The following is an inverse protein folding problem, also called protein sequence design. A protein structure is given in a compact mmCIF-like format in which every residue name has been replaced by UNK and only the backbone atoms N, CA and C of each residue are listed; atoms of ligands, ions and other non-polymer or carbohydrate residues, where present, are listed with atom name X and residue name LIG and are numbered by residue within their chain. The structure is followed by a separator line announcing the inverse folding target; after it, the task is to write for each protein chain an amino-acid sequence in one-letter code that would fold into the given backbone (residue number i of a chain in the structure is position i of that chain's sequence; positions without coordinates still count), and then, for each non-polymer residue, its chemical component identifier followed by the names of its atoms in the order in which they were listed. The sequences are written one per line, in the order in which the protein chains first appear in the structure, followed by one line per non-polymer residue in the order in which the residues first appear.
data_IF_233692201320
#
_entry.id   IF_233692201320
#
_cell.length_a   1.000
_cell.length_b   1.000
_cell.length_c   1.000
_cell.angle_alpha   90.00
_cell.angle_beta   90.00
_cell.angle_gamma   90.00
#
_symmetry.space_group_name_H-M   'P 1'
#
loop_
_entity.id
_entity.type
_entity.pdbx_description
1 polymer ?
#
# COMPACT_ATOMS: atom_id res chain seq x y z
N UNK A 1 33.63 17.21 -44.10
CA UNK A 1 32.54 18.26 -44.15
C UNK A 1 31.13 17.82 -44.78
N UNK A 2 30.23 18.05 -44.21
CA UNK A 2 29.95 18.44 -42.92
C UNK A 2 28.50 17.90 -42.70
N UNK A 3 28.37 18.39 -41.35
CA UNK A 3 27.19 18.07 -40.37
C UNK A 3 25.32 18.18 -40.74
N UNK A 4 25.08 17.02 -41.02
CA UNK A 4 23.31 17.46 -40.57
C UNK A 4 23.06 17.30 -38.98
N UNK A 5 22.44 18.36 -38.39
CA UNK A 5 22.24 18.37 -36.68
C UNK A 5 20.76 17.70 -37.16
N UNK A 6 20.26 17.06 -36.66
CA UNK A 6 18.89 16.82 -36.40
C UNK A 6 18.54 17.43 -34.97
N UNK A 7 17.19 18.36 -35.60
CA UNK A 7 16.77 19.41 -34.55
C UNK A 7 15.89 18.87 -33.28
N UNK A 8 16.46 18.11 -32.13
CA UNK A 8 15.72 17.48 -31.18
C UNK A 8 15.25 18.62 -30.61
N UNK A 9 13.75 19.83 -30.90
CA UNK A 9 12.92 20.21 -30.42
C UNK A 9 12.32 19.68 -29.05
N UNK A 10 12.40 19.96 -27.92
CA UNK A 10 11.86 19.21 -26.62
C UNK A 10 10.28 19.64 -26.96
N UNK A 11 9.12 18.52 -26.65
CA UNK A 11 8.16 18.81 -26.17
C UNK A 11 7.90 19.09 -25.03
N UNK A 12 7.49 20.64 -24.92
CA UNK A 12 6.96 21.52 -23.70
C UNK A 12 7.61 22.29 -23.20
N UNK A 13 7.86 23.43 -22.50
CA UNK A 13 8.56 23.89 -21.29
C UNK A 13 8.02 23.43 -19.95
N UNK A 14 8.60 23.24 -19.25
CA UNK A 14 8.49 22.80 -17.49
C UNK A 14 7.35 23.94 -17.54
N UNK A 15 6.04 23.80 -16.74
CA UNK A 15 5.46 24.33 -16.39
C UNK A 15 5.79 24.59 -14.76
N UNK A 16 6.32 25.64 -14.45
CA UNK A 16 6.12 26.33 -13.24
C UNK A 16 5.10 26.06 -12.10
N UNK A 17 5.09 24.90 -10.83
CA UNK A 17 3.37 24.98 -10.22
C UNK A 17 2.70 25.77 -10.75
N UNK A 18 1.39 25.94 -11.26
CA UNK A 18 1.28 26.67 -11.27
C UNK A 18 0.66 27.37 -9.81
N UNK A 19 0.15 28.28 -9.25
CA UNK A 19 -0.03 28.84 -8.07
C UNK A 19 -1.44 28.49 -7.86
N UNK A 20 -2.34 28.00 -6.49
CA UNK A 20 -3.06 27.21 -6.25
C UNK A 20 -4.39 28.42 -6.78
N UNK A 21 -5.31 27.86 -7.10
CA UNK A 21 -6.76 28.91 -8.06
C UNK A 21 -7.06 28.93 -6.23
N UNK A 22 -7.47 30.56 -6.11
CA UNK A 22 -7.90 31.25 -4.66
C UNK A 22 -9.14 31.12 -5.87
N UNK A 23 -9.58 30.60 -4.76
CA UNK A 23 -11.53 30.53 -5.39
C UNK A 23 -11.86 29.85 -3.88
N UNK A 24 -12.89 31.11 -3.66
CA UNK A 24 -13.48 30.88 -1.87
C UNK A 24 -14.49 30.12 -1.42
N UNK A 25 -14.17 30.12 -0.51
CA UNK A 25 -15.24 29.02 0.68
C UNK A 25 -14.55 28.13 1.41
N UNK A 26 -13.36 28.00 1.30
CA UNK A 26 -12.51 26.85 2.03
C UNK A 26 -12.07 27.28 3.48
N UNK A 27 -12.14 26.64 4.55
CA UNK A 27 -11.47 27.26 6.24
C UNK A 27 -11.72 26.19 6.47
N UNK A 28 -11.45 26.47 8.05
CA UNK A 28 -11.71 25.55 9.28
C UNK A 28 -12.93 25.25 9.99
N UNK A 29 -13.55 23.83 9.79
CA UNK A 29 -14.78 24.00 10.60
C UNK A 29 -14.34 22.89 11.99
N UNK A 30 -15.44 23.49 12.90
CA UNK A 30 -14.62 22.71 14.17
C UNK A 30 -15.88 21.62 14.11
N UNK A 31 -15.16 20.29 14.45
CA UNK A 31 -16.63 19.17 13.70
C UNK A 31 -15.24 17.96 15.26
N UNK A 32 -16.77 17.58 15.99
CA UNK A 32 -16.44 16.68 16.98
C UNK A 32 -15.29 17.79 18.04
N UNK A 33 -14.87 18.82 18.27
CA UNK A 33 -13.98 19.00 19.09
C UNK A 33 -12.83 19.13 18.13
N UNK A 34 -12.47 18.81 16.97
CA UNK A 34 -11.53 19.03 16.65
C UNK A 34 -11.41 20.05 15.13
N UNK A 35 -10.67 20.96 14.72
CA UNK A 35 -10.49 21.66 13.59
C UNK A 35 -10.10 20.60 12.50
N UNK A 36 -11.08 20.86 11.33
CA UNK A 36 -10.96 20.03 10.09
C UNK A 36 -10.85 21.24 8.80
N UNK A 37 -9.60 21.48 8.63
CA UNK A 37 -9.63 21.84 7.39
C UNK A 37 -10.46 21.53 5.87
N UNK A 38 -11.38 22.22 5.17
CA UNK A 38 -11.78 21.63 4.36
C UNK A 38 -11.56 22.80 2.86
N UNK A 39 -11.41 22.19 1.86
CA UNK A 39 -11.26 22.93 0.89
C UNK A 39 -12.21 24.10 0.01
N UNK A 40 -13.48 23.34 0.60
CA UNK A 40 -14.75 24.16 0.43
C UNK A 40 -15.52 24.71 1.16
N UNK A 41 -16.93 24.91 1.49
CA UNK A 41 -18.30 25.30 2.31
C UNK A 41 -18.66 23.58 2.57
N UNK A 42 -18.26 22.95 3.99
CA UNK A 42 -19.27 21.52 3.09
C UNK A 42 -20.39 21.62 4.00
N UNK A 43 -21.00 20.75 3.32
CA UNK A 43 -22.67 20.43 3.76
C UNK A 43 -22.81 20.13 4.77
N UNK A 44 -24.43 20.30 5.50
CA UNK A 44 -24.47 19.66 6.48
C UNK A 44 -24.20 18.08 6.37
N UNK A 45 -24.62 17.27 5.49
CA UNK A 45 -24.44 15.61 5.07
C UNK A 45 -22.59 15.56 5.49
N UNK A 46 -21.58 16.32 4.84
CA UNK A 46 -20.25 15.76 4.67
C UNK A 46 -20.06 16.22 6.02
N UNK A 47 -20.84 17.53 7.08
CA UNK A 47 -20.36 17.92 8.35
C UNK A 47 -20.83 16.55 9.14
N UNK A 48 -22.41 15.88 9.02
CA UNK A 48 -22.54 14.84 9.85
C UNK A 48 -21.41 13.84 9.61
N UNK A 49 -21.09 13.19 8.58
CA UNK A 49 -20.44 12.16 7.85
C UNK A 49 -18.81 12.61 8.63
N UNK A 50 -18.08 13.74 8.47
CA UNK A 50 -17.13 14.15 9.46
C UNK A 50 -17.19 13.68 10.61
N UNK A 51 -18.08 14.04 11.49
CA UNK A 51 -18.53 14.27 12.89
C UNK A 51 -18.68 12.44 13.48
N UNK A 52 -18.91 11.79 12.50
CA UNK A 52 -19.52 10.16 12.87
C UNK A 52 -17.54 9.67 12.40
N UNK A 53 -16.75 10.12 11.62
CA UNK A 53 -15.39 9.18 11.59
C UNK A 53 -14.97 10.14 12.79
N UNK A 54 -14.96 11.09 13.00
CA UNK A 54 -13.96 11.79 14.49
C UNK A 54 -14.17 11.10 15.51
N UNK A 55 -15.51 11.09 15.51
CA UNK A 55 -16.15 10.30 17.06
C UNK A 55 -15.64 8.78 16.88
N UNK A 56 -15.91 7.96 15.89
CA UNK A 56 -15.43 6.85 15.87
C UNK A 56 -13.79 6.83 16.44
N UNK A 57 -13.28 7.40 15.57
CA UNK A 57 -11.86 7.79 15.95
C UNK A 57 -11.35 7.80 17.35
N UNK A 58 -12.30 9.04 18.17
CA UNK A 58 -12.18 8.94 19.75
C UNK A 58 -12.78 8.07 20.22
N UNK A 59 -12.90 7.19 20.18
CA UNK A 59 -14.07 6.02 20.76
C UNK A 59 -12.63 5.33 20.22
N UNK A 60 -12.12 4.04 19.06
CA UNK A 60 -11.08 3.58 19.26
C UNK A 60 -10.36 4.09 19.89
N UNK A 61 -9.33 5.29 20.52
CA UNK A 61 -9.27 5.68 20.87
C UNK A 61 -9.07 5.42 22.80
N UNK A 62 -10.28 6.03 23.26
CA UNK A 62 -10.29 5.65 24.45
C UNK A 62 -10.88 4.22 24.63
N UNK A 63 -10.98 3.13 23.74
CA UNK A 63 -11.63 1.51 23.50
C UNK A 63 -10.48 0.80 23.11
N UNK A 64 -9.47 1.10 22.90
CA UNK A 64 -8.32 0.41 22.16
C UNK A 64 -8.93 -0.34 20.61
N UNK A 65 -10.06 -0.36 20.25
CA UNK A 65 -10.37 -0.60 19.05
C UNK A 65 -11.96 -0.12 18.48
N UNK A 66 -12.33 0.26 17.20
CA UNK A 66 -13.61 1.15 17.21
C UNK A 66 -13.79 0.63 15.74
N UNK A 67 -14.60 0.53 15.04
CA UNK A 67 -15.79 0.18 13.86
C UNK A 67 -16.34 0.94 13.50
N UNK A 68 -16.61 1.53 12.30
CA UNK A 68 -17.82 2.04 11.63
C UNK A 68 -18.10 1.58 10.25
N UNK A 69 -19.21 1.31 9.85
CA UNK A 69 -19.90 1.13 8.58
C UNK A 69 -20.26 2.37 7.94
N UNK A 70 -20.14 3.40 7.48
CA UNK A 70 -20.59 4.95 7.26
C UNK A 70 -21.29 4.77 5.69
N UNK A 71 -22.37 4.89 5.75
CA UNK A 71 -22.91 5.76 4.11
C UNK A 71 -23.20 6.33 4.19
N UNK A 72 -23.13 6.86 2.50
CA UNK A 72 -23.79 8.44 2.33
C UNK A 72 -24.03 8.10 0.71
N UNK A 73 -24.74 8.96 0.16
CA UNK A 73 -24.80 9.10 -1.05
C UNK A 73 -24.24 9.29 -1.92
N UNK A 74 -23.85 8.94 -3.15
CA UNK A 74 -22.88 8.92 -4.17
C UNK A 74 -23.07 10.44 -4.96
N UNK A 75 -21.87 11.04 -4.74
CA UNK A 75 -21.94 12.64 -5.33
C UNK A 75 -21.91 13.43 -3.91
N UNK A 76 -21.95 13.26 -2.77
CA UNK A 76 -22.19 13.50 -1.79
C UNK A 76 -20.56 14.32 -1.31
N UNK A 77 -19.10 13.90 -1.99
CA UNK A 77 -18.07 14.31 -1.21
C UNK A 77 -17.46 13.48 -0.47
N UNK A 78 -17.81 12.00 -0.25
CA UNK A 78 -17.52 11.13 0.86
C UNK A 78 -16.28 10.84 0.97
N UNK A 79 -15.28 10.47 -0.23
CA UNK A 79 -13.85 10.51 -0.21
C UNK A 79 -13.45 11.49 0.62
N UNK A 80 -13.39 12.97 0.20
CA UNK A 80 -12.72 14.07 0.66
C UNK A 80 -12.81 14.39 2.28
N UNK A 81 -14.68 14.51 2.48
CA UNK A 81 -14.77 14.10 4.02
C UNK A 81 -14.17 13.13 4.56
N UNK A 82 -14.30 12.39 4.11
CA UNK A 82 -13.41 10.91 4.92
C UNK A 82 -12.34 11.06 5.02
N UNK A 83 -11.67 11.53 4.40
CA UNK A 83 -9.99 11.86 4.18
C UNK A 83 -9.53 13.39 4.84
N UNK A 84 -10.59 14.15 5.13
CA UNK A 84 -9.88 15.46 5.50
C UNK A 84 -9.97 15.15 7.17
N UNK A 85 -11.17 14.76 7.70
CA UNK A 85 -11.75 14.67 8.92
C UNK A 85 -10.56 13.51 9.71
N UNK A 86 -10.00 12.13 8.94
CA UNK A 86 -9.33 11.53 9.55
C UNK A 86 -7.62 12.19 9.41
N UNK A 87 -7.66 12.86 8.48
CA UNK A 87 -5.96 13.92 8.57
C UNK A 87 -6.01 14.83 9.75
N UNK A 88 -7.18 15.46 10.07
CA UNK A 88 -7.41 16.61 10.97
C UNK A 88 -7.14 16.00 12.11
N UNK A 89 -8.41 14.78 12.39
CA UNK A 89 -7.93 13.88 13.64
C UNK A 89 -6.60 13.47 14.22
N UNK A 90 -5.67 12.76 12.92
CA UNK A 90 -4.65 12.15 13.03
C UNK A 90 -3.53 13.66 13.27
N UNK A 91 -3.66 14.66 13.10
CA UNK A 91 -2.77 16.06 13.15
C UNK A 91 -3.05 16.30 14.87
N UNK A 92 -4.42 16.14 15.57
CA UNK A 92 -4.96 16.35 16.62
C UNK A 92 -4.63 15.50 17.97
N UNK A 93 -3.73 13.91 17.00
CA UNK A 93 -4.09 12.99 17.85
C UNK A 93 -2.88 12.77 19.26
N UNK A 94 -1.88 14.16 19.35
CA UNK A 94 -0.75 13.93 20.26
C UNK A 94 -1.18 14.51 21.33
N UNK A 95 -2.38 15.60 20.94
CA UNK A 95 -3.43 16.44 22.38
C UNK A 95 -3.90 15.13 23.57
N UNK A 96 -3.75 14.14 23.59
CA UNK A 96 -4.52 13.54 24.56
C UNK A 96 -3.53 12.47 24.69
N UNK A 97 -3.88 11.58 26.60
CA UNK A 97 -3.01 10.88 26.80
C UNK A 97 -2.76 9.19 25.66
N UNK A 98 -2.22 8.54 25.28
CA UNK A 98 -2.29 6.99 24.47
C UNK A 98 -2.91 6.00 25.49
N UNK A 99 -3.70 5.60 24.80
CA UNK A 99 -3.81 3.80 25.69
C UNK A 99 -3.15 2.66 25.66
N UNK A 100 -3.26 2.09 26.72
CA UNK A 100 -2.51 0.85 26.53
C UNK A 100 -2.75 -0.20 25.69
N UNK A 101 -1.40 -1.06 25.74
CA UNK A 101 -1.17 -2.46 24.80
C UNK A 101 -1.99 -2.73 23.68
N UNK A 102 -1.82 -2.83 22.44
CA UNK A 102 -2.09 -3.59 21.62
C UNK A 102 -2.47 -5.13 21.87
N UNK A 103 -3.83 -5.11 21.76
CA UNK A 103 -4.67 -6.95 21.22
C UNK A 103 -3.60 -7.69 20.11
N UNK A 104 -3.50 -8.79 19.97
CA UNK A 104 -2.88 -9.69 18.94
C UNK A 104 -3.94 -9.80 17.66
N UNK A 105 -3.07 -9.27 16.38
CA UNK A 105 -3.96 -9.41 15.04
C UNK A 105 -4.42 -10.75 14.99
N UNK A 106 -5.86 -10.09 14.62
CA UNK A 106 -6.85 -11.52 14.40
C UNK A 106 -7.03 -11.97 12.88
N UNK A 107 -5.98 -11.05 11.64
CA UNK A 107 -5.84 -12.04 10.58
C UNK A 107 -4.37 -12.15 11.10
N UNK A 108 -3.48 -12.55 11.45
CA UNK A 108 -2.30 -13.01 11.19
C UNK A 108 -2.51 -14.37 11.93
N UNK A 109 -3.22 -15.12 11.77
CA UNK A 109 -3.15 -16.35 12.11
C UNK A 109 -4.45 -17.25 10.84
N UNK A 110 -4.06 -17.35 9.93
CA UNK A 110 -4.97 -18.24 8.58
C UNK A 110 -5.84 -18.86 9.39
N UNK A 111 -6.95 -19.12 8.62
CA UNK A 111 -8.02 -19.85 9.48
C UNK A 111 -7.23 -21.32 9.70
N UNK A 112 -7.54 -21.65 11.18
CA UNK A 112 -7.73 -22.83 11.16
C UNK A 112 -9.16 -23.36 12.16
N UNK A 113 -9.84 -24.48 11.40
CA UNK A 113 -11.01 -25.35 11.92
C UNK A 113 -10.99 -24.64 13.61
N UNK A 114 -12.15 -24.35 14.16
CA UNK A 114 -12.70 -24.61 15.53
C UNK A 114 -12.07 -26.05 16.00
N UNK A 115 -11.55 -26.35 16.62
CA UNK A 115 -11.20 -27.41 16.95
C UNK A 115 -10.71 -27.32 18.82
N UNK A 116 -11.85 -27.86 19.21
CA UNK A 116 -12.29 -27.93 20.69
C UNK A 116 -10.92 -27.69 21.56
N UNK A 117 -11.83 -27.56 23.20
CA UNK A 117 -10.62 -27.46 24.02
C UNK A 117 -10.09 -28.38 24.70
N UNK A 118 -8.94 -29.00 24.60
CA UNK A 118 -8.39 -29.98 25.37
C UNK A 118 -6.65 -28.74 24.87
N UNK A 119 -6.13 -29.07 26.51
CA UNK A 119 -4.75 -28.85 26.86
C UNK A 119 -3.34 -29.69 25.74
N UNK A 120 -2.61 -29.16 25.56
CA UNK A 120 -1.20 -29.26 25.36
C UNK A 120 -0.45 -28.88 24.55
N UNK A 121 0.37 -27.92 25.43
CA UNK A 121 2.06 -28.30 24.67
C UNK A 121 3.04 -27.33 23.86
N UNK A 122 3.37 -26.36 23.74
CA UNK A 122 4.42 -25.96 23.38
C UNK A 122 5.27 -26.50 22.73
N UNK A 123 5.00 -25.93 21.02
CA UNK A 123 6.72 -26.05 20.28
C UNK A 123 6.29 -24.65 19.80
N UNK A 124 7.79 -23.77 20.66
CA UNK A 124 7.47 -22.42 19.78
C UNK A 124 8.35 -22.57 18.14
N UNK A 125 7.97 -22.20 17.16
CA UNK A 125 8.28 -21.72 15.87
C UNK A 125 9.28 -20.70 16.34
N UNK A 126 11.07 -20.75 15.51
CA UNK A 126 11.25 -19.62 15.76
C UNK A 126 10.69 -18.45 14.88
N UNK A 127 10.30 -17.19 16.38
CA UNK A 127 9.75 -16.35 15.88
C UNK A 127 10.90 -15.49 15.00
N UNK A 128 10.32 -14.89 13.96
CA UNK A 128 11.17 -13.74 13.05
C UNK A 128 11.51 -12.79 13.81
N UNK A 129 12.83 -12.06 13.62
CA UNK A 129 13.16 -11.20 14.43
C UNK A 129 12.32 -9.58 14.41
N UNK A 130 11.82 -9.31 15.08
CA UNK A 130 10.87 -8.30 15.30
C UNK A 130 11.64 -6.83 15.12
N UNK A 131 11.20 -6.51 13.88
CA UNK A 131 11.85 -4.83 13.70
C UNK A 131 11.75 -4.32 14.94
N UNK A 132 13.01 -3.50 15.25
CA UNK A 132 12.68 -2.42 16.53
C UNK A 132 11.55 -1.33 16.04
N UNK A 133 10.40 -0.72 16.82
CA UNK A 133 9.34 -0.56 16.30
C UNK A 133 10.00 1.28 16.21
N UNK A 134 10.09 1.98 15.50
CA UNK A 134 10.44 3.18 15.23
C UNK A 134 8.94 4.14 16.15
N UNK A 135 9.23 4.82 16.89
CA UNK A 135 8.15 5.27 17.92
C UNK A 135 7.88 6.41 16.82
N UNK A 136 6.40 6.46 16.32
CA UNK A 136 5.84 7.01 15.29
C UNK A 136 5.05 7.93 16.60
N UNK A 137 4.21 8.98 16.08
CA UNK A 137 4.19 10.57 17.04
C UNK A 137 2.56 10.28 16.74
N UNK A 138 2.01 9.79 15.64
CA UNK A 138 0.66 9.82 15.24
C UNK A 138 0.82 7.84 14.27
N UNK A 139 -0.23 7.10 14.58
CA UNK A 139 -0.86 5.99 14.05
C UNK A 139 -0.83 6.93 12.43
N UNK A 140 -0.29 5.48 12.01
CA UNK A 140 -0.63 5.92 10.29
C UNK A 140 -1.93 5.41 9.86
N UNK A 141 -1.95 6.16 9.00
CA UNK A 141 -3.43 6.07 8.19
C UNK A 141 -3.39 5.11 6.51
N UNK A 142 -3.96 3.86 6.97
CA UNK A 142 -4.22 3.52 5.86
C UNK A 142 -5.67 3.35 5.01
N UNK A 143 -5.60 4.02 3.34
CA UNK A 143 -6.49 4.50 2.82
C UNK A 143 -6.12 3.29 1.82
N UNK A 144 -7.72 2.63 1.76
CA UNK A 144 -7.37 1.46 0.79
C UNK A 144 -8.66 1.98 -0.06
N UNK A 145 -8.59 1.60 -1.53
CA UNK A 145 -9.93 1.62 -2.40
C UNK A 145 -9.48 0.40 -3.33
N UNK A 146 -10.28 -0.06 -4.26
CA UNK A 146 -10.74 -1.20 -4.89
C UNK A 146 -9.64 -0.92 -6.39
N UNK A 147 -9.34 0.00 -6.76
CA UNK A 147 -8.27 0.28 -7.90
C UNK A 147 -7.43 1.50 -7.75
N UNK A 148 -6.26 1.39 -8.54
CA UNK A 148 -5.22 2.55 -7.98
C UNK A 148 -5.81 4.14 -8.99
N UNK A 149 -6.92 3.87 -9.96
CA UNK A 149 -7.49 4.95 -10.49
C UNK A 149 -8.23 6.29 -9.49
N UNK A 150 -9.00 5.22 -8.78
CA UNK A 150 -9.48 5.63 -7.43
C UNK A 150 -8.45 6.27 -6.47
N UNK A 151 -6.99 5.63 -6.18
CA UNK A 151 -6.05 6.53 -5.54
C UNK A 151 -5.92 8.07 -6.03
N UNK A 152 -5.66 7.70 -7.53
CA UNK A 152 -5.37 8.96 -7.78
C UNK A 152 -6.38 10.09 -8.37
N UNK A 153 -7.71 9.62 -8.09
CA UNK A 153 -8.82 10.47 -7.62
C UNK A 153 -8.56 11.17 -6.19
N UNK A 154 -8.25 10.59 -5.35
CA UNK A 154 -8.17 10.69 -3.91
C UNK A 154 -6.44 11.91 -3.67
N UNK A 155 -6.21 11.19 -4.59
CA UNK A 155 -4.60 12.09 -4.24
C UNK A 155 -4.84 14.00 -5.24
N UNK A 156 -5.98 13.38 -6.25
CA UNK A 156 -6.02 15.17 -6.88
C UNK A 156 -6.36 15.92 -5.58
N UNK A 157 -7.55 15.36 -4.93
CA UNK A 157 -8.34 15.84 -3.85
C UNK A 157 -7.56 16.30 -2.63
N UNK A 158 -6.10 15.49 -2.28
CA UNK A 158 -5.62 15.89 -1.38
C UNK A 158 -4.79 17.12 -1.92
N UNK A 159 -4.34 17.49 -2.95
CA UNK A 159 -3.64 18.14 -3.52
C UNK A 159 -4.15 19.55 -3.50
N UNK A 160 -5.91 19.68 -3.40
CA UNK A 160 -6.41 21.10 -3.03
C UNK A 160 -6.67 21.16 -1.88
N UNK A 161 -6.52 20.42 -0.68
CA UNK A 161 -6.05 20.72 0.90
C UNK A 161 -5.08 21.23 1.12
N UNK A 162 -4.69 21.49 2.49
CA UNK A 162 -3.45 22.24 3.00
C UNK A 162 -2.84 21.14 3.64
N UNK A 163 -3.92 20.16 3.67
CA UNK A 163 -3.05 18.36 4.42
C UNK A 163 -1.44 18.00 3.71
N UNK A 164 -0.51 17.99 4.23
CA UNK A 164 0.55 17.45 3.87
C UNK A 164 1.13 16.71 4.18
N UNK A 165 0.89 14.79 4.72
CA UNK A 165 0.99 14.04 5.70
C UNK A 165 2.00 13.55 4.64
N UNK A 166 3.20 13.20 5.59
CA UNK A 166 4.20 12.31 4.62
C UNK A 166 3.82 11.07 4.15
N UNK A 167 3.48 10.95 2.90
CA UNK A 167 2.56 9.96 1.79
C UNK A 167 3.30 8.78 1.18
N UNK A 168 3.30 8.29 0.81
CA UNK A 168 3.27 6.73 0.23
C UNK A 168 1.73 6.11 -0.19
N UNK A 169 2.22 5.32 -1.45
CA UNK A 169 1.33 4.49 -2.35
C UNK A 169 1.82 3.51 -2.75
N UNK A 170 0.85 2.09 -2.30
CA UNK A 170 1.66 0.73 -3.15
C UNK A 170 1.21 0.39 -4.07
N UNK A 171 1.79 -0.34 -5.22
CA UNK A 171 1.39 -0.94 -6.51
C UNK A 171 2.51 -1.68 -6.88
N UNK A 172 1.70 -2.73 -7.66
CA UNK A 172 2.54 -3.91 -8.08
C UNK A 172 3.54 -3.26 -8.60
N UNK A 173 4.70 -4.43 -9.35
CA UNK A 173 5.93 -4.09 -10.00
C UNK A 173 5.42 -3.41 -10.99
N UNK A 174 4.57 -4.09 -11.54
CA UNK A 174 4.13 -3.87 -13.08
C UNK A 174 3.57 -2.40 -13.36
N UNK A 175 2.85 -1.28 -11.85
CA UNK A 175 3.11 -0.01 -11.74
C UNK A 175 4.05 0.97 -12.09
N UNK A 176 5.51 0.44 -11.35
CA UNK A 176 6.21 0.85 -10.99
C UNK A 176 7.95 0.69 -11.27
N UNK A 177 7.82 -0.66 -12.17
CA UNK A 177 8.61 -0.83 -12.44
C UNK A 177 9.40 0.04 -13.97
N UNK A 178 10.81 0.73 -13.75
CA UNK A 178 11.38 1.69 -14.55
C UNK A 178 12.64 0.91 -15.24
N UNK A 179 13.20 -0.19 -14.64
CA UNK A 179 14.14 -0.95 -15.99
C UNK A 179 13.49 -1.38 -17.25
N UNK A 180 14.19 -0.85 -18.26
CA UNK A 180 13.87 -1.13 -19.59
C UNK A 180 13.72 -3.08 -19.82
N UNK A 181 14.65 -3.83 -19.36
CA UNK A 181 14.86 -4.99 -19.38
C UNK A 181 13.62 -5.74 -18.94
N UNK A 182 12.96 -5.32 -18.13
CA UNK A 182 11.86 -5.91 -17.07
C UNK A 182 10.57 -5.11 -17.21
N UNK A 183 10.42 -3.54 -17.67
CA UNK A 183 8.82 -3.31 -17.41
C UNK A 183 8.36 -3.46 -18.64
N UNK A 184 8.36 -3.97 -19.90
CA UNK A 184 7.85 -4.95 -20.82
C UNK A 184 7.74 -6.21 -20.77
N UNK A 185 7.76 -7.22 -19.92
CA UNK A 185 7.72 -8.34 -20.00
C UNK A 185 6.28 -9.01 -19.13
N UNK A 186 5.95 -9.87 -19.36
CA UNK A 186 4.38 -10.25 -18.84
C UNK A 186 5.04 -10.78 -17.29
N UNK A 187 6.17 -11.31 -16.99
CA UNK A 187 6.63 -11.84 -15.84
C UNK A 187 7.70 -10.89 -14.96
N UNK A 188 7.24 -9.68 -14.90
CA UNK A 188 7.66 -8.64 -14.53
C UNK A 188 8.22 -9.03 -12.58
N UNK A 189 7.49 -10.46 -12.03
CA UNK A 189 8.29 -10.48 -10.56
C UNK A 189 9.28 -11.58 -10.82
N UNK A 190 8.93 -12.81 -11.66
CA UNK A 190 10.04 -13.43 -11.56
C UNK A 190 11.37 -12.87 -12.10
N UNK A 191 11.05 -12.16 -13.57
CA UNK A 191 12.51 -11.58 -14.01
C UNK A 191 12.76 -10.25 -12.83
N UNK A 192 12.21 -9.75 -12.28
CA UNK A 192 12.60 -9.04 -10.80
C UNK A 192 13.48 -9.53 -9.71
N UNK A 193 13.13 -10.50 -9.54
CA UNK A 193 13.45 -11.73 -8.59
C UNK A 193 14.98 -12.10 -9.23
N UNK A 194 14.91 -12.54 -10.41
CA UNK A 194 16.05 -12.98 -11.04
C UNK A 194 17.16 -11.96 -11.20
N UNK A 195 16.94 -10.62 -11.20
CA UNK A 195 18.24 -9.37 -11.57
C UNK A 195 18.01 -8.92 -10.01
N UNK A 196 17.48 -9.49 -9.11
CA UNK A 196 17.61 -9.22 -7.62
C UNK A 196 18.81 -10.14 -7.06
N UNK A 197 18.49 -11.50 -7.33
CA UNK A 197 19.47 -12.66 -6.64
C UNK A 197 20.87 -12.47 -7.37
N UNK A 198 20.91 -12.21 -8.88
CA UNK A 198 22.03 -11.82 -9.54
C UNK A 198 23.61 -10.40 -8.85
N UNK A 199 23.86 -11.14 -8.22
CA UNK A 199 25.03 -10.17 -7.37
C UNK A 199 26.34 -9.69 -8.22
N UNK A 200 26.17 -9.69 -9.15
CA UNK A 200 27.24 -9.20 -10.44
C UNK A 200 26.51 -8.25 -11.23
N UNK A 201 25.36 -8.70 -12.14
CA UNK A 201 24.76 -7.63 -12.75
C UNK A 201 23.82 -6.45 -11.36
N UNK A 202 22.81 -7.37 -11.01
CA UNK A 202 21.88 -6.64 -9.96
C UNK A 202 20.86 -5.82 -10.91
N UNK A 203 20.22 -5.09 -10.03
CA UNK A 203 19.27 -4.20 -10.94
C UNK A 203 20.00 -2.46 -10.07
N UNK A 204 20.51 -2.06 -11.38
CA UNK A 204 20.90 -0.26 -11.05
C UNK A 204 19.67 0.22 -10.59
N UNK A 205 18.42 -0.02 -10.43
CA UNK A 205 17.73 1.12 -10.14
C UNK A 205 16.86 0.24 -8.73
N UNK A 206 17.72 -0.70 -8.30
CA UNK A 206 17.21 -0.81 -6.75
C UNK A 206 18.42 -0.56 -5.93
N UNK A 207 19.36 -0.68 -6.16
CA UNK A 207 20.62 0.20 -5.54
C UNK A 207 20.54 1.81 -5.07
N UNK A 208 19.72 2.24 -6.23
CA UNK A 208 19.40 3.77 -5.77
C UNK A 208 17.66 4.06 -5.49
N UNK A 209 16.96 2.58 -4.84
CA UNK A 209 15.77 3.05 -4.73
C UNK A 209 16.10 4.17 -3.04
N UNK A 210 17.08 3.98 -2.33
CA UNK A 210 16.53 4.80 -1.11
C UNK A 210 17.30 6.20 -1.30
N UNK A 211 17.60 6.44 -2.11
CA UNK A 211 18.30 7.31 -2.92
C UNK A 211 16.99 8.76 -3.36
N UNK A 212 16.03 7.67 -4.26
CA UNK A 212 15.25 8.04 -4.51
C UNK A 212 13.53 8.44 -3.07
N UNK A 213 13.68 7.62 -1.96
CA UNK A 213 12.72 7.62 -1.01
C UNK A 213 13.43 9.14 -0.57
N UNK A 214 14.57 9.17 -0.26
CA UNK A 214 15.19 10.73 0.26
C UNK A 214 15.31 11.96 -0.50
N UNK A 215 14.70 11.57 -1.70
CA UNK A 215 14.94 12.79 -2.97
C UNK A 215 13.92 13.90 -2.35
N UNK A 216 14.53 15.26 -2.71
CA UNK A 216 14.13 16.82 -1.86
C UNK A 216 12.94 16.76 -2.58
N UNK A 217 12.78 16.69 -4.21
CA UNK A 217 11.50 16.80 -4.50
C UNK A 217 10.02 16.08 -3.63
N UNK A 218 10.26 14.60 -2.67
CA UNK A 218 9.39 13.64 -2.26
C UNK A 218 9.35 14.23 -1.33
N UNK A 219 10.63 14.50 -0.53
CA UNK A 219 10.41 15.75 0.91
C UNK A 219 9.23 16.60 1.36
N UNK A 220 9.03 16.86 2.69
CA UNK A 220 8.22 18.24 2.68
C UNK A 220 8.69 19.43 2.59
N UNK A 221 7.72 20.13 1.89
CA UNK A 221 8.00 21.36 1.09
C UNK A 221 8.30 21.26 -0.64
N UNK A 222 8.83 19.44 -0.97
CA UNK A 222 9.16 19.61 -2.30
C UNK A 222 8.07 19.43 -3.31
N UNK A 223 8.52 19.71 -4.39
CA UNK A 223 7.44 19.63 -5.76
C UNK A 223 6.35 18.50 -5.88
N UNK A 224 6.45 17.00 -4.98
CA UNK A 224 5.90 16.07 -5.27
C UNK A 224 5.88 15.79 -3.64
N UNK A 225 5.50 16.59 -2.78
CA UNK A 225 4.93 16.36 -1.25
C UNK A 225 4.07 15.67 -1.42
N UNK A 226 2.72 15.95 -2.26
CA UNK A 226 1.72 14.71 -2.79
C UNK A 226 1.80 14.80 -3.93
N UNK A 227 2.06 13.49 -4.08
CA UNK A 227 2.66 12.65 -4.89
C UNK A 227 1.64 11.22 -5.68
N UNK A 228 1.32 11.06 -6.81
CA UNK A 228 0.83 9.76 -7.13
C UNK A 228 1.67 8.62 -7.96
N UNK A 229 1.15 7.77 -8.47
CA UNK A 229 2.11 6.92 -9.15
C UNK A 229 3.35 7.07 -10.04
N UNK A 230 2.45 7.96 -10.86
CA UNK A 230 3.27 9.15 -12.43
C UNK A 230 4.33 9.79 -12.17
N UNK A 231 3.99 10.66 -10.48
CA UNK A 231 4.71 11.56 -9.97
C UNK A 231 6.63 10.88 -9.42
N UNK A 232 6.50 9.72 -8.70
CA UNK A 232 7.56 8.69 -8.32
C UNK A 232 7.42 8.14 -9.33
N UNK A 233 7.56 7.69 -10.66
CA UNK A 233 7.86 7.42 -11.20
C UNK A 233 8.71 7.86 -12.14
N UNK A 234 8.39 9.27 -12.75
CA UNK A 234 8.95 10.71 -13.02
C UNK A 234 10.73 10.79 -12.10
N UNK A 235 10.18 11.44 -11.02
CA UNK A 235 11.90 10.97 -10.33
C UNK A 235 12.08 10.06 -10.15
N UNK A 236 11.74 9.04 -10.43
CA UNK A 236 12.49 7.95 -10.57
C UNK A 236 13.66 7.18 -11.58
N UNK A 237 12.81 8.12 -12.77
CA UNK A 237 13.40 8.02 -14.04
C UNK A 237 14.64 9.01 -14.08
N UNK A 238 14.45 10.27 -13.55
CA UNK A 238 15.76 11.32 -13.19
C UNK A 238 17.05 10.35 -12.57
N UNK A 239 16.92 9.89 -11.51
CA UNK A 239 17.74 9.85 -10.50
C UNK A 239 18.03 8.38 -10.85
N UNK A 240 17.64 7.86 -12.13
CA UNK A 240 17.60 6.24 -12.10
C UNK A 240 17.59 5.33 -10.90
N UNK A 241 16.52 5.36 -9.82
CA UNK A 241 16.32 4.69 -8.26
C UNK A 241 15.13 4.16 -8.81
N UNK A 242 14.47 3.26 -8.53
CA UNK A 242 13.64 2.11 -8.25
C UNK A 242 11.94 2.57 -7.39
N UNK A 243 11.13 3.15 -8.26
CA UNK A 243 10.07 3.38 -7.82
C UNK A 243 9.12 2.74 -6.52
N UNK A 244 9.28 1.26 -6.96
CA UNK A 244 9.01 0.08 -6.02
C UNK A 244 9.31 0.20 -4.96
N UNK A 245 10.73 -0.08 -5.10
CA UNK A 245 11.41 -0.22 -3.84
C UNK A 245 11.39 1.36 -2.85
N UNK A 246 11.07 2.35 -3.60
CA UNK A 246 11.06 3.34 -2.79
C UNK A 246 9.72 3.59 -2.40
N UNK A 247 8.87 3.47 -2.87
CA UNK A 247 7.32 3.62 -2.31
C UNK A 247 7.25 2.67 -0.93
N UNK A 248 8.09 1.71 -1.04
CA UNK A 248 7.42 0.66 0.35
C UNK A 248 8.95 1.29 1.51
N UNK A 249 9.88 1.75 1.02
CA UNK A 249 10.70 2.76 1.83
C UNK A 249 9.93 4.33 2.80
N UNK A 250 9.14 4.63 1.44
CA UNK A 250 8.44 5.86 2.25
C UNK A 250 7.39 5.42 2.96
N UNK A 251 6.36 4.27 2.48
CA UNK A 251 5.80 3.71 3.52
C UNK A 251 5.69 3.41 5.20
N UNK A 252 7.17 2.94 5.16
CA UNK A 252 7.55 2.68 6.70
C UNK A 252 7.76 4.34 7.65
N UNK A 253 7.91 4.94 6.48
CA UNK A 253 8.03 6.53 7.89
C UNK A 253 6.34 7.09 7.18
N UNK A 254 5.64 6.77 6.15
CA UNK A 254 4.35 7.37 6.00
C UNK A 254 3.07 7.71 7.48
N UNK A 255 2.98 8.74 7.32
CA UNK A 255 1.64 9.10 8.08
C UNK A 255 0.51 8.39 7.38
N UNK A 256 0.43 8.46 5.95
CA UNK A 256 -0.88 8.02 4.96
C UNK A 256 -0.32 7.09 4.05
N UNK A 257 -0.79 6.33 4.30
CA UNK A 257 -0.09 4.71 2.95
C UNK A 257 -1.85 4.82 1.84
N UNK A 258 -1.79 4.96 1.01
CA UNK A 258 -2.70 4.39 -0.13
C UNK A 258 -2.32 3.24 -0.41
N UNK A 259 -3.85 2.06 -0.77
CA UNK A 259 -3.31 0.91 -1.30
C UNK A 259 -4.35 0.06 -2.21
N UNK A 260 -4.56 -0.57 -2.76
CA UNK A 260 -5.85 -1.14 -3.25
C UNK A 260 -5.71 -1.95 -1.86
N UNK A 261 -7.12 -2.80 -1.66
CA UNK A 261 -8.14 -3.91 -0.84
C UNK A 261 -6.88 -4.75 -0.29
N UNK A 262 -6.62 -5.21 -1.69
CA UNK A 262 -5.38 -6.45 -1.45
C UNK A 262 -4.35 -6.64 -0.54
N UNK A 263 -3.73 -5.57 -0.48
CA UNK A 263 -2.74 -5.41 0.33
C UNK A 263 -3.11 -5.04 1.19
N UNK A 264 -4.39 -5.22 2.21
CA UNK A 264 -4.51 -5.85 3.58
C UNK A 264 -5.51 -6.33 4.05
N UNK A 265 -6.01 -7.07 3.20
CA UNK A 265 -7.00 -8.35 3.12
C UNK A 265 -5.82 -9.40 2.87
N UNK A 266 -4.85 -9.79 1.99
CA UNK A 266 -4.58 -10.45 1.45
C UNK A 266 -3.30 -10.77 2.24
N UNK A 267 -3.61 -12.19 2.94
CA UNK A 267 -2.18 -12.87 3.93
C UNK A 267 -1.12 -12.75 3.77
N UNK A 268 -0.87 -13.12 2.36
CA UNK A 268 0.14 -13.56 1.33
C UNK A 268 0.47 -12.03 0.84
N UNK A 269 0.03 -10.89 0.72
CA UNK A 269 0.53 -9.96 0.12
C UNK A 269 1.15 -8.62 1.19
N UNK A 270 0.26 -8.85 2.11
CA UNK A 270 0.23 -8.19 3.83
C UNK A 270 1.65 -9.09 4.18
N UNK A 271 2.07 -9.85 4.14
CA UNK A 271 3.20 -10.48 4.37
C UNK A 271 4.57 -10.38 3.08
N UNK A 272 4.30 -10.33 2.45
CA UNK A 272 4.91 -10.04 0.76
C UNK A 272 5.40 -8.37 1.26
N UNK A 273 4.52 -7.95 1.24
CA UNK A 273 5.39 -6.18 1.73
C UNK A 273 5.23 -5.92 3.29
N UNK A 274 5.52 -6.44 4.39
CA UNK A 274 5.82 -6.00 5.74
C UNK A 274 4.87 -5.03 5.99
N UNK A 275 3.36 -5.71 5.84
CA UNK A 275 2.39 -4.53 6.22
C UNK A 275 1.91 -4.51 7.72
N UNK A 276 2.16 -4.11 8.83
CA UNK A 276 1.52 -3.83 9.94
C UNK A 276 0.04 -3.07 10.31
N UNK A 277 -0.42 -3.34 10.60
CA UNK A 277 -1.67 -2.34 10.23
C UNK A 277 -2.20 -2.27 11.83
N UNK A 278 -1.27 -2.43 13.09
CA UNK A 278 -1.24 -2.86 14.74
C UNK A 278 -1.64 -1.39 14.70
N UNK A 279 -2.24 -0.51 15.73
CA UNK A 279 -2.25 0.70 16.19
C UNK A 279 -2.98 1.52 15.11
N UNK A 280 -3.45 1.03 13.65
CA UNK A 280 -3.21 2.24 12.52
C UNK A 280 -4.46 2.38 12.31
N UNK A 281 -4.73 3.35 11.87
CA UNK A 281 -6.27 3.28 11.36
C UNK A 281 -6.50 3.00 9.81
N UNK A 282 -7.70 2.28 9.11
CA UNK A 282 -8.22 1.50 8.39
C UNK A 282 -9.10 2.38 7.78
N UNK A 283 -9.00 2.72 6.36
CA UNK A 283 -9.93 3.25 5.95
C UNK A 283 -10.27 2.25 4.35
N UNK A 284 -11.54 1.86 4.16
CA UNK A 284 -11.70 1.11 2.92
C UNK A 284 -13.12 1.60 2.17
N UNK A 285 -12.51 2.57 1.20
CA UNK A 285 -13.69 3.64 0.94
C UNK A 285 -14.08 2.47 -0.85
N UNK A 286 -15.45 2.95 -1.24
CA UNK A 286 -15.81 1.93 -1.91
C UNK A 286 -16.16 0.72 -1.67
N UNK A 287 -16.02 0.07 -0.21
CA UNK A 287 -16.00 -1.36 0.12
C UNK A 287 -17.13 -2.21 -0.67
N UNK A 288 -17.95 -1.90 -1.04
CA UNK A 288 -19.39 -2.89 -1.62
C UNK A 288 -18.72 -4.38 -2.19
N UNK A 289 -17.27 -3.88 -2.88
CA UNK A 289 -16.63 -5.69 -3.13
C UNK A 289 -15.70 -6.44 -2.41
N UNK A 290 -15.87 -6.12 -1.12
CA UNK A 290 -15.20 -6.28 -0.19
C UNK A 290 -15.24 -8.08 0.34
N UNK A 291 -16.15 -8.43 -0.30
CA UNK A 291 -16.80 -9.75 0.38
C UNK A 291 -15.89 -10.90 -0.89
N UNK A 292 -15.99 -10.19 -2.46
CA UNK A 292 -16.16 -10.93 -3.20
C UNK A 292 -13.91 -10.60 -3.33
N UNK A 293 -13.28 -9.73 -2.90
CA UNK A 293 -11.68 -9.55 -2.77
C UNK A 293 -11.65 -10.50 -1.54
N UNK A 294 -12.18 -10.83 -0.28
CA UNK A 294 -11.85 -11.57 0.72
C UNK A 294 -11.78 -13.06 0.03
N UNK A 295 -13.29 -13.00 -0.40
CA UNK A 295 -13.21 -14.88 -1.14
C UNK A 295 -12.05 -15.20 -1.86
N UNK A 296 -12.14 -14.05 -2.55
CA UNK A 296 -10.50 -14.42 -3.88
C UNK A 296 -9.36 -14.68 -3.22
N UNK A 297 -9.16 -13.81 -2.35
CA UNK A 297 -7.81 -13.69 -1.68
C UNK A 297 -7.60 -15.34 -0.84
N UNK A 298 -8.79 -16.00 -0.59
CA UNK A 298 -8.90 -17.08 0.68
C UNK A 298 -9.22 -18.66 -0.43
N UNK A 299 -9.42 -18.32 -1.57
CA UNK A 299 -9.55 -19.48 -3.11
C UNK A 299 -8.75 -19.30 -3.40
N UNK A 300 -8.26 -20.68 -4.14
CA UNK A 300 -7.77 -21.24 -4.99
C UNK A 300 -8.13 -21.98 -6.35
N UNK A 301 -8.21 -21.39 -7.49
CA UNK A 301 -8.64 -22.53 -8.80
C UNK A 301 -7.58 -23.20 -9.18
N UNK A 302 -7.90 -24.97 -9.24
CA UNK A 302 -6.81 -25.40 -9.82
C UNK A 302 -7.71 -26.37 -11.05
N UNK A 303 -7.27 -26.49 -11.81
CA UNK A 303 -7.66 -27.07 -13.09
C UNK A 303 -6.78 -28.12 -13.58
N UNK A 304 -7.06 -28.75 -14.63
CA UNK A 304 -6.04 -29.95 -15.39
C UNK A 304 -4.94 -29.61 -15.82
N UNK A 305 -5.08 -28.50 -16.55
CA UNK A 305 -3.99 -27.89 -17.31
C UNK A 305 -2.83 -27.79 -16.37
N UNK A 306 -3.52 -27.04 -15.23
CA UNK A 306 -2.51 -26.65 -13.56
C UNK A 306 -1.69 -28.05 -12.96
N UNK A 307 -2.44 -29.00 -13.14
CA UNK A 307 -1.74 -30.33 -12.36
C UNK A 307 -1.36 -30.80 -13.85
N UNK A 308 -0.89 -30.35 -14.79
CA UNK A 308 -0.28 -31.32 -15.75
C UNK A 308 1.10 -30.41 -15.61
N UNK A 309 0.84 -28.99 -15.89
CA UNK A 309 2.40 -28.20 -15.48
C UNK A 309 2.85 -28.90 -14.07
N UNK A 310 1.92 -28.54 -13.36
CA UNK A 310 2.52 -29.00 -11.47
C UNK A 310 3.21 -30.30 -12.36
N UNK A 311 3.01 -31.04 -12.73
CA UNK A 311 3.71 -32.90 -12.71
C UNK A 311 4.97 -32.78 -13.39
N UNK A 312 4.99 -31.96 -14.60
CA UNK A 312 6.14 -31.76 -15.35
C UNK A 312 7.11 -30.92 -14.60
N UNK A 313 6.52 -30.20 -14.09
CA UNK A 313 7.72 -29.33 -13.04
C UNK A 313 8.10 -30.41 -11.78
N UNK A 314 7.80 -31.14 -11.15
CA UNK A 314 7.81 -32.20 -10.37
C UNK A 314 8.90 -33.02 -10.86
N UNK A 315 8.77 -33.57 -11.84
CA UNK A 315 9.69 -34.54 -13.01
C UNK A 315 10.34 -33.86 -12.95
N UNK A 316 10.60 -32.52 -13.05
CA UNK A 316 12.35 -31.25 -13.35
C UNK A 316 12.61 -31.23 -12.40
N UNK A 317 11.93 -31.31 -11.30
CA UNK A 317 12.59 -31.14 -9.93
C UNK A 317 13.37 -32.76 -9.35
N UNK A 318 12.83 -33.68 -9.55
CA UNK A 318 12.94 -34.97 -9.25
C UNK A 318 14.49 -35.15 -9.62
N UNK A 319 14.66 -34.92 -11.25
CA UNK A 319 15.71 -35.17 -12.11
C UNK A 319 16.73 -34.33 -11.29
N UNK A 320 16.33 -33.39 -10.46
CA UNK A 320 17.46 -32.35 -10.46
C UNK A 320 18.56 -32.46 -9.22
N UNK A 321 19.41 -32.82 -9.47
CA UNK A 321 20.96 -33.31 -8.69
C UNK A 321 20.91 -32.75 -7.18
N UNK A 322 20.58 -30.99 -7.42
CA UNK A 322 20.93 -30.54 -5.95
C UNK A 322 19.66 -30.89 -5.13
N UNK A 323 18.23 -30.61 -5.50
CA UNK A 323 16.90 -30.89 -5.10
C UNK A 323 16.09 -32.26 -4.81
N UNK A 324 16.64 -33.20 -5.60
CA UNK A 324 16.12 -34.72 -6.21
C UNK A 324 15.78 -35.64 -4.55
N UNK A 325 16.27 -35.47 -3.86
CA UNK A 325 16.34 -36.42 -2.93
C UNK A 325 14.77 -35.69 -2.48
N UNK A 326 14.47 -34.32 -2.44
CA UNK A 326 13.38 -33.87 -1.53
C UNK A 326 12.13 -34.65 -2.39
N UNK A 327 12.36 -34.18 -3.65
CA UNK A 327 10.86 -34.23 -4.96
C UNK A 327 10.74 -35.56 -5.24
N UNK A 328 11.56 -36.23 -5.38
CA UNK A 328 11.58 -38.06 -5.97
C UNK A 328 10.78 -39.01 -5.40
N UNK A 329 10.23 -38.45 -4.07
CA UNK A 329 9.65 -39.58 -3.18
C UNK A 329 8.00 -39.18 -4.12
N UNK A 330 8.30 -37.83 -3.71
CA UNK A 330 6.75 -37.31 -4.27
C UNK A 330 5.98 -37.51 -5.21
N UNK A 331 7.20 -37.94 -6.33
CA UNK A 331 6.95 -37.84 -7.76
C UNK A 331 6.84 -39.67 -7.93
N UNK A 332 7.61 -40.45 -7.53
CA UNK A 332 7.30 -41.68 -7.49
C UNK A 332 6.23 -42.53 -7.31
N UNK A 333 5.35 -41.46 -5.80
CA UNK A 333 4.06 -41.68 -5.35
C UNK A 333 2.78 -41.66 -6.35
N UNK A 334 3.04 -40.28 -7.22
CA UNK A 334 1.91 -39.83 -8.11
C UNK A 334 2.22 -40.62 -9.26
N UNK A 335 3.20 -40.94 -9.88
CA UNK A 335 3.56 -41.77 -10.97
C UNK A 335 2.78 -43.66 -10.46
N UNK A 336 2.77 -43.79 -9.39
CA UNK A 336 2.12 -45.49 -8.90
C UNK A 336 0.95 -45.42 -9.13
N UNK A 337 -0.22 -43.72 -9.08
CA UNK A 337 -1.48 -43.75 -8.95
C UNK A 337 -1.79 -43.17 -10.05
N UNK A 338 -1.39 -43.16 -10.96
CA UNK A 338 -1.65 -42.68 -12.52
C UNK A 338 -1.96 -43.91 -13.19
#
# INVERSE_FOLDING_TARGET
MAAAADDFTPPWPASSPAPAPARGGGGVYQVGGVPVEFPYKPYGTQLAFMGRVITTLDRARRQGRSHALLESPTGTGKSLSLLCSALAWQRHYPLRAPPAAAAPDPFLHGGGFVADDTQQQQQATPGAPEKPARKKSAPTIYYATRTHSQITQVVRELRKTSYRPRMAILASRKHYCVNQNVCMSDQIDENCKKLLDDKVQGCPEFKNAQKLSRHPSLQTGGSYEVHDIEDLLRVGKQVKGCPYFAAQTLAEAAQLVFCPYNYLISPIVRRAMDIDIRGSVVILDEAHNIEDISREAGSVDVDAESLDSLDGELARLATNQAVAMIYQPLHDVIEVHL
#
